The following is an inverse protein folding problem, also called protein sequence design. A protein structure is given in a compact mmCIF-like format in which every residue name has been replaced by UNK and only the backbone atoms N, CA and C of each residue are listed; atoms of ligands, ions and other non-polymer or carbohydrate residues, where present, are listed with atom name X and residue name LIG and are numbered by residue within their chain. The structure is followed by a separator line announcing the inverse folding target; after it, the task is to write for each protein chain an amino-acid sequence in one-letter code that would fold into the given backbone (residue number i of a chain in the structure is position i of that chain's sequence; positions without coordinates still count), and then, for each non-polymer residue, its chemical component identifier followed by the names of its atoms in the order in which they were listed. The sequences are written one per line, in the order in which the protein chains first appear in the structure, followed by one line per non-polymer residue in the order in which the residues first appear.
data_IF_281259503167
#
_entry.id   IF_281259503167
#
_cell.length_a   1.000
_cell.length_b   1.000
_cell.length_c   1.000
_cell.angle_alpha   90.00
_cell.angle_beta   90.00
_cell.angle_gamma   90.00
#
_symmetry.space_group_name_H-M   'P 1'
#
loop_
_entity.id
_entity.type
_entity.pdbx_description
1 polymer ?
#
# COMPACT_ATOMS: atom_id res chain seq x y z
N UNK A 1 0.36 4.80 -6.80
CA UNK A 1 1.27 6.21 -5.72
C UNK A 1 2.14 5.28 -4.99
N UNK A 2 3.11 5.57 -4.93
CA UNK A 2 3.97 5.00 -3.33
C UNK A 2 3.69 5.43 -2.46
N UNK A 3 3.78 5.29 -1.26
CA UNK A 3 3.59 5.92 0.17
C UNK A 3 4.40 5.10 0.82
N UNK A 4 4.66 5.76 2.26
CA UNK A 4 5.21 5.17 3.43
C UNK A 4 4.53 5.30 4.90
N UNK A 5 3.32 6.39 4.38
CA UNK A 5 2.27 6.76 5.48
C UNK A 5 0.92 5.80 5.86
N UNK A 6 0.79 4.30 6.05
CA UNK A 6 0.01 3.75 6.34
C UNK A 6 0.54 3.21 8.40
N UNK A 7 -0.90 2.68 8.76
CA UNK A 7 -0.98 2.63 10.08
C UNK A 7 -2.25 1.70 10.31
N UNK A 8 -2.07 0.38 11.68
CA UNK A 8 -3.43 0.17 11.83
C UNK A 8 -3.62 0.71 12.50
N UNK A 9 -5.26 0.66 12.42
CA UNK A 9 -6.74 1.58 13.41
C UNK A 9 -7.00 1.21 14.29
N UNK A 10 -7.85 -0.07 14.23
CA UNK A 10 -8.99 -0.95 14.93
C UNK A 10 -8.78 -2.22 14.18
N UNK A 11 -9.77 -3.30 15.31
CA UNK A 11 -9.77 -4.84 15.16
C UNK A 11 -10.94 -4.74 14.89
N UNK A 12 -11.94 -4.01 15.36
CA UNK A 12 -13.54 -4.33 15.01
C UNK A 12 -14.15 -2.98 15.02
N UNK A 13 -14.21 -2.71 13.55
CA UNK A 13 -14.21 -3.09 12.81
C UNK A 13 -12.61 -3.02 12.04
N UNK A 14 -12.10 -3.73 11.60
CA UNK A 14 -11.03 -3.63 10.85
C UNK A 14 -10.44 -2.53 10.16
N UNK A 15 -9.78 -1.50 10.40
CA UNK A 15 -9.30 -0.44 9.98
C UNK A 15 -8.42 -0.46 9.32
N UNK A 16 -7.71 0.57 9.26
CA UNK A 16 -6.34 0.78 8.33
C UNK A 16 -6.55 2.78 8.12
N UNK A 17 -5.28 3.71 8.28
CA UNK A 17 -5.19 5.05 7.83
C UNK A 17 -4.26 5.06 6.87
N UNK A 18 -4.30 5.57 5.66
CA UNK A 18 -3.82 6.01 4.93
C UNK A 18 -3.56 7.74 4.84
N UNK A 19 -2.44 7.96 4.95
CA UNK A 19 -1.75 9.89 4.67
C UNK A 19 -1.74 9.78 2.86
N UNK A 20 -2.30 10.78 2.49
CA UNK A 20 -2.10 11.16 1.10
C UNK A 20 -1.99 12.94 0.68
N UNK A 21 -1.13 13.57 -0.28
CA UNK A 21 -0.97 14.48 -0.49
C UNK A 21 -2.20 15.28 -1.30
N UNK A 22 -2.81 16.13 -0.68
CA UNK A 22 -4.02 17.14 -1.46
C UNK A 22 -3.52 17.25 -2.78
N UNK A 23 -2.43 17.48 -3.36
CA UNK A 23 -2.04 17.29 -5.12
C UNK A 23 -1.62 15.94 -5.41
N UNK A 24 -1.74 14.67 -4.95
CA UNK A 24 -1.83 13.56 -5.89
C UNK A 24 -3.27 13.67 -6.39
N UNK A 25 -2.79 12.16 -7.58
CA UNK A 25 -3.94 11.68 -8.09
C UNK A 25 -4.67 10.96 -7.14
N UNK A 26 -4.24 10.46 -6.06
CA UNK A 26 -4.98 9.36 -5.48
C UNK A 26 -5.64 10.21 -5.12
N UNK A 27 -6.01 11.50 -4.72
CA UNK A 27 -6.94 12.18 -3.27
C UNK A 27 -7.71 12.93 -4.51
N UNK A 28 -7.79 12.72 -5.89
CA UNK A 28 -8.42 13.55 -7.08
C UNK A 28 -9.74 12.22 -7.08
N UNK A 29 -8.90 11.13 -7.20
CA UNK A 29 -9.81 9.90 -7.64
C UNK A 29 -10.69 9.30 -6.43
N UNK A 30 -9.78 9.47 -5.46
CA UNK A 30 -9.99 8.55 -4.22
C UNK A 30 -11.10 9.15 -2.95
N UNK A 31 -12.28 9.03 -2.90
CA UNK A 31 -13.32 9.31 -1.88
C UNK A 31 -14.06 8.37 -0.84
N UNK A 32 -14.51 8.59 0.22
CA UNK A 32 -15.50 7.43 0.74
C UNK A 32 -16.71 6.77 0.09
N UNK A 33 -16.45 5.17 0.20
CA UNK A 33 -17.04 4.44 -0.47
C UNK A 33 -16.53 3.84 -1.72
N UNK A 34 -15.08 4.34 -1.95
CA UNK A 34 -14.47 3.99 -2.76
C UNK A 34 -13.49 2.76 -2.67
N UNK A 35 -12.97 1.77 -3.50
CA UNK A 35 -12.09 0.67 -3.18
C UNK A 35 -10.49 1.37 -3.62
N UNK A 36 -9.72 0.68 -2.97
CA UNK A 36 -8.40 0.46 -3.22
C UNK A 36 -7.38 -0.55 -3.18
N UNK A 37 -6.10 -1.08 -3.81
CA UNK A 37 -5.29 -2.03 -2.90
C UNK A 37 -4.21 -1.29 -2.32
N UNK A 38 -4.09 -1.62 -1.07
CA UNK A 38 -2.62 -1.27 -0.84
C UNK A 38 -1.21 -2.71 -0.72
N UNK A 39 -0.47 -2.07 -1.20
CA UNK A 39 0.40 -3.29 -1.56
C UNK A 39 1.91 -3.01 -1.04
N UNK A 40 2.25 -4.21 -0.06
CA UNK A 40 3.28 -4.38 0.98
C UNK A 40 4.47 -4.89 -0.23
N UNK A 41 5.82 -4.31 -0.26
CA UNK A 41 6.43 -4.33 -1.63
C UNK A 41 7.37 -5.41 -0.94
N UNK A 42 8.22 -6.32 -1.40
CA UNK A 42 9.03 -7.37 -1.27
C UNK A 42 10.32 -6.54 -1.66
N UNK A 43 10.93 -6.95 -0.85
CA UNK A 43 12.90 -6.35 -0.68
C UNK A 43 13.64 -6.37 -2.67
N UNK A 44 12.64 -7.18 -3.33
CA UNK A 44 12.72 -7.37 -4.59
C UNK A 44 12.45 -6.26 -5.91
N UNK A 45 11.02 -5.74 -5.17
CA UNK A 45 10.55 -4.79 -5.98
C UNK A 45 10.89 -3.76 -5.69
N UNK A 46 12.20 -2.81 -5.64
CA UNK A 46 12.14 -1.85 -5.65
C UNK A 46 12.09 -0.78 -6.72
N UNK A 47 11.69 -1.54 -7.73
CA UNK A 47 11.83 -1.09 -9.12
C UNK A 47 10.33 -0.54 -9.11
N UNK A 48 9.11 -0.69 -8.62
CA UNK A 48 7.82 -1.08 -8.70
C UNK A 48 7.79 0.31 -7.55
N UNK A 49 8.49 0.51 -6.55
CA UNK A 49 8.08 1.40 -5.80
C UNK A 49 8.80 2.69 -6.10
N UNK A 50 9.47 2.87 -7.26
CA UNK A 50 10.18 3.78 -8.06
C UNK A 50 9.24 4.42 -9.36
N UNK A 51 8.91 3.27 -9.81
CA UNK A 51 7.57 3.01 -10.78
C UNK A 51 6.17 3.97 -10.36
N UNK A 52 5.65 3.44 -9.19
CA UNK A 52 4.84 4.34 -8.88
C UNK A 52 4.41 5.39 -8.33
N UNK A 53 6.11 5.83 -7.63
CA UNK A 53 6.44 7.22 -6.76
C UNK A 53 7.10 8.33 -7.77
N UNK A 54 6.64 8.37 -9.05
CA UNK A 54 6.52 9.10 -9.38
C UNK A 54 8.14 8.85 -11.02
N UNK A 55 8.74 7.53 -10.76
CA UNK A 55 10.16 7.33 -12.05
C UNK A 55 9.38 6.05 -12.87
N UNK A 56 8.20 6.49 -13.38
CA UNK A 56 7.49 5.57 -14.41
C UNK A 56 8.46 4.89 -15.28
N UNK A 57 8.46 3.60 -15.74
CA UNK A 57 9.30 2.58 -16.34
C UNK A 57 8.28 1.42 -17.40
N UNK A 58 8.97 1.47 -18.41
CA UNK A 58 8.15 0.51 -18.94
C UNK A 58 7.57 -0.71 -18.67
N UNK A 59 7.02 -1.65 -19.33
CA UNK A 59 6.62 -2.80 -18.81
C UNK A 59 6.55 -3.42 -17.09
N UNK A 60 6.61 -2.40 -16.40
CA UNK A 60 6.19 -2.65 -14.81
C UNK A 60 4.84 -2.02 -14.69
N UNK A 61 4.69 -2.06 -13.49
CA UNK A 61 3.30 -2.30 -12.93
C UNK A 61 2.15 -2.76 -13.39
N UNK A 62 2.10 -3.72 -13.77
CA UNK A 62 1.20 -4.81 -14.38
C UNK A 62 0.72 -5.36 -13.28
N UNK A 63 -1.02 -5.10 -13.04
CA UNK A 63 -1.93 -5.35 -11.94
C UNK A 63 -2.55 -6.89 -12.15
N UNK A 64 -2.81 -7.32 -11.54
CA UNK A 64 -4.26 -8.46 -11.14
C UNK A 64 -5.33 -7.66 -10.50
N UNK A 65 -6.22 -8.70 -10.72
CA UNK A 65 -7.57 -8.23 -10.26
C UNK A 65 -8.10 -8.92 -9.09
N UNK A 66 -8.50 -8.21 -8.46
CA UNK A 66 -9.00 -9.24 -6.80
C UNK A 66 -10.26 -9.35 -7.38
N UNK A 67 -10.93 -10.71 -7.00
CA UNK A 67 -12.71 -11.04 -7.15
C UNK A 67 -14.12 -9.44 -7.32
N UNK A 68 -13.47 -8.75 -6.31
CA UNK A 68 -14.36 -7.78 -6.20
C UNK A 68 -13.84 -6.51 -7.02
N UNK A 69 -13.20 -6.58 -8.11
CA UNK A 69 -12.68 -6.35 -9.35
C UNK A 69 -12.01 -4.95 -8.71
N UNK A 70 -10.74 -4.56 -7.81
CA UNK A 70 -9.88 -4.04 -7.10
C UNK A 70 -9.17 -4.26 -7.79
N UNK A 71 -8.00 -3.37 -8.32
CA UNK A 71 -6.82 -3.81 -8.86
C UNK A 71 -5.87 -4.06 -7.76
N UNK A 72 -4.86 -4.52 -7.71
CA UNK A 72 -3.62 -4.92 -6.67
C UNK A 72 -2.55 -6.14 -7.68
N UNK A 73 -0.92 -5.40 -7.00
CA UNK A 73 0.39 -5.90 -7.23
C UNK A 73 0.57 -7.12 -6.83
N UNK A 74 0.77 -8.08 -7.56
CA UNK A 74 0.93 -9.71 -7.30
C UNK A 74 2.68 -9.69 -6.75
N UNK A 75 2.61 -10.96 -6.15
CA UNK A 75 4.25 -11.11 -5.72
C UNK A 75 4.90 -10.19 -4.63
N UNK A 76 4.18 -9.39 -4.23
CA UNK A 76 4.70 -8.29 -2.95
C UNK A 76 4.82 -9.55 -1.73
N UNK A 77 4.99 -8.86 -0.44
CA UNK A 77 5.03 -9.19 0.79
C UNK A 77 3.53 -9.60 1.27
N UNK A 78 2.78 -8.56 0.87
CA UNK A 78 1.04 -8.92 0.97
C UNK A 78 0.46 -7.68 0.23
N UNK A 79 -0.85 -8.20 0.76
CA UNK A 79 -1.86 -6.72 -0.85
C UNK A 79 -2.93 -7.07 0.71
N UNK A 80 -4.13 -5.60 0.47
CA UNK A 80 -5.33 -5.35 1.36
C UNK A 80 -5.76 -4.29 0.77
N UNK A 81 -7.09 -5.20 0.30
CA UNK A 81 -8.68 -4.48 -0.59
C UNK A 81 -9.26 -3.79 0.98
N UNK A 82 -9.18 -2.53 0.89
CA UNK A 82 -9.98 -1.75 1.37
C UNK A 82 -11.10 -0.87 0.87
N UNK A 83 -12.05 -0.43 2.05
CA UNK A 83 -12.92 0.68 1.23
C UNK A 83 -13.16 1.89 2.27
N UNK A 84 -13.01 3.19 1.60
CA UNK A 84 -12.65 3.88 2.51
C UNK A 84 -14.05 4.41 3.27
N UNK A 85 -14.43 4.89 4.26
CA UNK A 85 -15.36 4.59 4.95
C UNK A 85 -15.29 6.24 5.83
N UNK A 86 -14.21 7.07 5.77
CA UNK A 86 -13.73 8.16 6.30
C UNK A 86 -12.45 9.27 5.66
N UNK A 87 -12.55 10.32 5.21
CA UNK A 87 -11.70 11.35 5.01
C UNK A 87 -12.01 12.66 5.91
N UNK A 88 -10.61 12.86 6.35
CA UNK A 88 -9.80 14.25 7.27
C UNK A 88 -9.13 14.63 6.47
N UNK A 89 -9.45 16.16 6.55
CA UNK A 89 -8.31 17.18 6.34
C UNK A 89 -7.14 17.06 6.86
N UNK A 90 -6.20 17.20 6.71
CA UNK A 90 -4.90 17.38 8.11
C UNK A 90 -3.25 17.78 6.63
N UNK A 91 -4.09 19.04 7.04
CA UNK A 91 -2.68 20.11 6.51
C UNK A 91 -2.82 19.89 5.05
N UNK A 92 -1.70 19.58 4.83
CA UNK A 92 -1.85 19.62 3.34
C UNK A 92 -1.67 17.99 2.52
N UNK A 93 -2.11 17.51 3.74
CA UNK A 93 -2.83 15.75 3.04
C UNK A 93 -4.25 15.46 3.58
N UNK A 94 -4.75 14.92 3.25
CA UNK A 94 -5.87 13.66 3.80
C UNK A 94 -5.68 12.93 4.21
N UNK A 95 -6.42 12.20 5.30
CA UNK A 95 -6.21 11.03 5.96
C UNK A 95 -7.20 10.17 5.88
N UNK A 96 -6.96 9.20 4.92
CA UNK A 96 -8.28 7.76 4.47
C UNK A 96 -8.58 6.90 5.65
N UNK A 97 -9.52 7.19 6.08
CA UNK A 97 -9.42 5.88 6.81
C UNK A 97 -10.61 4.74 6.22
N UNK A 98 -10.20 3.46 6.36
CA UNK A 98 -10.47 2.53 5.11
C UNK A 98 -10.65 1.06 5.91
N UNK A 99 -11.85 0.42 5.74
CA UNK A 99 -12.57 -0.91 6.19
C UNK A 99 -11.49 -2.13 5.33
N UNK A 100 -10.76 -2.76 6.16
CA UNK A 100 -10.37 -4.34 5.23
C UNK A 100 -11.18 -5.14 4.64
N UNK A 101 -11.38 -5.07 3.59
CA UNK A 101 -12.25 -5.98 2.73
C UNK A 101 -11.45 -7.68 2.72
N UNK A 102 -10.25 -7.55 2.50
CA UNK A 102 -9.57 -9.02 1.68
C UNK A 102 -8.19 -8.48 2.36
N UNK A 103 -6.97 -9.18 2.85
CA UNK A 103 -5.99 -9.38 3.05
C UNK A 103 -5.10 -11.07 2.58
N UNK A 104 -4.39 -10.38 2.22
CA UNK A 104 -3.31 -11.70 1.77
C UNK A 104 -2.00 -11.83 1.98
N UNK A 105 -0.83 -12.66 2.26
CA UNK A 105 0.77 -12.10 2.86
C UNK A 105 0.88 -13.51 2.20
N UNK A 106 2.63 -13.07 1.66
CA UNK A 106 3.32 -13.78 1.45
C UNK A 106 4.62 -13.93 2.76
N UNK A 107 4.77 -15.18 3.53
CA UNK A 107 5.56 -15.22 4.10
C UNK A 107 7.06 -15.08 3.99
N UNK A 108 7.52 -15.95 3.23
CA UNK A 108 8.31 -15.71 1.96
C UNK A 108 9.05 -14.78 1.41
N UNK A 109 8.69 -14.02 1.89
CA UNK A 109 9.48 -12.42 0.67
C UNK A 109 9.85 -12.10 1.80
N UNK A 110 10.50 -11.12 2.30
CA UNK A 110 11.29 -10.11 2.55
C UNK A 110 10.09 -8.67 2.28
N UNK A 111 10.14 -7.69 3.40
CA UNK A 111 9.78 -6.49 2.87
C UNK A 111 10.71 -5.52 2.45
N UNK A 112 10.44 -4.82 1.44
CA UNK A 112 11.30 -3.12 1.09
C UNK A 112 11.04 -2.35 2.17
N UNK A 113 12.55 -2.07 2.51
CA UNK A 113 12.87 -0.67 3.56
C UNK A 113 13.21 0.66 2.93
N UNK A 114 12.33 1.28 3.63
CA UNK A 114 12.89 2.64 2.97
C UNK A 114 13.05 3.43 4.03
N UNK A 115 14.30 4.14 4.55
CA UNK A 115 14.77 4.76 5.63
C UNK A 115 15.93 5.82 5.42
N UNK A 116 15.69 6.87 6.14
CA UNK A 116 16.58 7.84 5.50
C UNK A 116 17.02 8.53 4.41
N UNK A 117 15.66 7.96 3.59
CA UNK A 117 16.09 8.68 1.55
C UNK A 117 16.85 7.39 0.96
N UNK A 118 16.83 6.02 1.70
CA UNK A 118 17.43 5.32 0.63
C UNK A 118 16.29 3.78 0.67
N UNK A 119 16.52 2.81 0.11
CA UNK A 119 15.87 1.91 0.14
C UNK A 119 16.84 0.40 0.75
N UNK A 120 16.21 -0.33 1.78
CA UNK A 120 17.15 -1.31 2.52
C UNK A 120 16.45 -2.75 2.61
N UNK A 121 17.44 -3.11 3.25
CA UNK A 121 16.81 -4.61 3.63
C UNK A 121 16.91 -4.81 4.76
N UNK A 122 15.97 -5.84 5.34
CA UNK A 122 16.62 -6.75 6.48
C UNK A 122 17.69 -7.53 6.44
N UNK A 123 18.92 -7.47 7.51
CA UNK A 123 19.43 -8.34 7.78
C UNK A 123 19.27 -9.87 8.24
N UNK A 124 19.66 -10.66 7.77
CA UNK A 124 19.90 -12.08 8.26
C UNK A 124 18.59 -12.37 7.50
N UNK A 125 17.94 -14.17 7.67
CA UNK A 125 17.09 -14.69 7.34
C UNK A 125 15.89 -14.18 7.69
N UNK A 126 14.84 -14.47 7.29
CA UNK A 126 13.48 -14.02 7.60
C UNK A 126 13.11 -14.48 8.54
N UNK A 127 12.03 -13.11 9.63
CA UNK A 127 11.53 -13.85 10.58
C UNK A 127 10.40 -15.50 10.78
N UNK A 128 10.71 -16.17 11.67
CA UNK A 128 9.84 -17.38 11.58
C UNK A 128 8.25 -16.57 11.87
N UNK A 129 7.76 -17.29 11.17
CA UNK A 129 5.86 -17.37 11.75
C UNK A 129 5.39 -17.57 13.27
N UNK A 130 4.78 -17.39 13.63
CA UNK A 130 4.56 -17.39 14.73
C UNK A 130 3.68 -17.63 14.50
#
# INVERSE_FOLDING_TARGET
MTANAFMSVSLEPQLVLVSARNASRFCASVGVGERFGINFLGEHQEDLSAHFGGKACEGLGAMATHDCGTPYLPEGLAHVIVKVVDVHPAGDHQLYVAEVLALNENAAVNPLLFYGGRYGRLAGPPPCHV
#
